data_IF_688168438457
#
_entry.id   IF_688168438457
#
_cell.length_a   1.000
_cell.length_b   1.000
_cell.length_c   1.000
_cell.angle_alpha   90.00
_cell.angle_beta   90.00
_cell.angle_gamma   90.00
#
_symmetry.space_group_name_H-M   'P 1'
#
loop_
_entity.id
_entity.type
_entity.pdbx_description
1 polymer ?
#
# COMPACT_ATOMS: atom_id res chain seq x y z
N UNK A 1 6.38 -12.21 67.84
CA UNK A 1 7.99 -11.72 66.66
C UNK A 1 6.42 -11.06 65.73
N UNK A 2 5.58 -10.58 65.65
CA UNK A 2 4.30 -9.90 65.01
C UNK A 2 4.27 -8.33 64.74
N UNK A 3 5.97 -8.19 63.96
CA UNK A 3 5.77 -6.72 63.24
C UNK A 3 6.59 -6.11 62.56
N UNK A 4 6.99 -7.13 61.53
CA UNK A 4 8.36 -7.01 60.13
C UNK A 4 7.40 -7.66 59.09
N UNK A 5 6.11 -8.18 58.99
CA UNK A 5 5.43 -8.67 58.11
C UNK A 5 4.32 -8.08 57.20
N UNK A 6 4.52 -6.80 57.64
CA UNK A 6 3.33 -5.71 57.18
C UNK A 6 3.22 -4.53 56.17
N UNK A 7 4.00 -3.99 55.98
CA UNK A 7 4.33 -2.97 55.03
C UNK A 7 4.76 -3.27 53.92
N UNK A 8 5.47 -4.16 53.02
CA UNK A 8 6.16 -4.62 51.82
C UNK A 8 5.20 -5.16 51.29
N UNK A 9 4.74 -6.23 51.58
CA UNK A 9 3.53 -6.87 51.01
C UNK A 9 2.28 -5.76 50.70
N UNK A 10 1.47 -5.67 51.79
CA UNK A 10 0.59 -4.04 51.45
C UNK A 10 1.04 -3.23 50.88
N UNK A 11 2.14 -2.87 50.24
CA UNK A 11 2.45 -1.95 49.03
C UNK A 11 2.50 -2.72 48.04
N UNK A 12 2.88 -3.74 47.96
CA UNK A 12 2.85 -4.41 46.25
C UNK A 12 1.31 -4.71 45.89
N UNK A 13 0.58 -5.44 46.93
CA UNK A 13 -1.08 -5.30 46.66
C UNK A 13 -1.90 -4.16 46.30
N UNK A 14 -1.19 -3.02 47.34
CA UNK A 14 -1.89 -1.53 46.94
C UNK A 14 -1.62 -1.33 46.09
N UNK A 15 -0.38 -1.31 45.40
CA UNK A 15 0.00 -1.11 43.67
C UNK A 15 -0.54 -1.68 42.79
N UNK A 16 -0.91 -2.24 42.84
CA UNK A 16 -1.95 -3.31 41.90
C UNK A 16 -3.20 -3.42 41.80
N UNK A 17 -3.88 -2.90 43.20
CA UNK A 17 -5.28 -2.42 42.97
C UNK A 17 -5.61 -0.98 43.04
N UNK A 18 -4.67 0.27 42.82
CA UNK A 18 -5.26 0.94 42.43
C UNK A 18 -5.28 1.83 40.51
N UNK A 19 -5.80 0.91 40.26
CA UNK A 19 -6.33 2.16 38.93
C UNK A 19 -7.10 3.26 39.57
N UNK A 20 -6.67 3.83 39.94
CA UNK A 20 -7.13 5.69 40.37
C UNK A 20 -6.64 6.13 41.84
N UNK A 21 -5.49 6.85 41.47
CA UNK A 21 -4.66 8.29 41.87
C UNK A 21 -3.25 7.93 42.06
N UNK A 22 -2.96 9.22 41.98
CA UNK A 22 -1.35 9.40 42.08
C UNK A 22 -0.54 9.22 41.21
N UNK A 23 -0.41 9.31 39.81
CA UNK A 23 0.69 10.05 38.65
C UNK A 23 1.98 10.61 39.61
N UNK A 24 2.99 9.48 40.09
CA UNK A 24 4.16 10.17 40.19
C UNK A 24 5.25 9.36 40.61
N UNK A 25 4.78 7.41 41.36
CA UNK A 25 5.52 6.79 41.90
C UNK A 25 6.33 5.22 40.81
N UNK A 26 5.41 5.39 39.95
CA UNK A 26 4.98 4.40 39.39
C UNK A 26 6.49 4.31 38.22
N UNK A 27 7.07 5.15 37.83
CA UNK A 27 8.06 5.09 36.84
C UNK A 27 9.81 4.66 37.16
N UNK A 28 9.91 4.60 38.74
CA UNK A 28 11.59 4.66 39.51
C UNK A 28 12.09 3.08 38.50
N UNK A 29 11.63 1.82 38.10
CA UNK A 29 12.27 0.89 38.03
C UNK A 29 12.15 0.07 36.75
N UNK A 30 10.61 0.98 36.16
CA UNK A 30 10.59 0.21 34.93
C UNK A 30 11.23 0.31 33.65
N UNK A 31 12.09 1.27 33.11
CA UNK A 31 12.93 2.02 32.58
C UNK A 31 14.47 1.08 32.51
N UNK A 32 14.85 0.72 33.71
CA UNK A 32 15.79 -0.52 33.75
C UNK A 32 15.32 -2.05 33.48
N UNK A 33 14.08 -2.27 34.09
CA UNK A 33 13.40 -3.65 33.54
C UNK A 33 13.18 -3.84 32.14
N UNK A 34 12.42 -2.71 31.15
CA UNK A 34 12.44 -2.66 30.02
C UNK A 34 13.67 -3.01 29.31
N UNK A 35 14.90 -2.44 29.73
CA UNK A 35 16.25 -2.62 29.25
C UNK A 35 17.07 -3.70 30.12
N UNK A 36 16.30 -4.93 30.52
CA UNK A 36 17.00 -6.12 31.13
C UNK A 36 17.89 -5.63 31.82
N UNK A 37 18.43 -4.45 33.02
CA UNK A 37 18.91 -3.97 33.62
C UNK A 37 18.74 -4.43 35.48
N UNK A 38 18.47 -5.98 35.41
CA UNK A 38 18.27 -6.59 36.18
C UNK A 38 18.88 -7.00 37.86
N UNK A 39 19.97 -6.67 37.37
CA UNK A 39 21.43 -6.75 38.62
C UNK A 39 21.07 -5.19 39.48
N UNK A 40 20.64 -3.95 38.83
CA UNK A 40 20.63 -3.06 39.19
C UNK A 40 19.53 -2.68 40.30
N UNK A 41 18.33 -3.45 39.62
CA UNK A 41 16.69 -3.68 40.68
C UNK A 41 17.22 -4.63 41.42
N UNK A 42 18.02 -5.68 41.69
CA UNK A 42 18.10 -6.38 42.71
C UNK A 42 19.18 -6.04 43.70
N UNK A 43 19.86 -5.22 43.33
CA UNK A 43 20.74 -4.58 44.50
C UNK A 43 19.53 -2.82 45.33
N UNK A 44 18.82 -2.07 44.24
CA UNK A 44 17.92 -1.09 45.12
C UNK A 44 17.00 -1.65 45.33
N UNK A 45 16.57 -3.23 45.60
CA UNK A 45 15.54 -3.76 46.37
C UNK A 45 15.82 -4.75 47.24
N UNK A 46 17.26 -5.08 47.48
CA UNK A 46 17.49 -5.70 48.21
C UNK A 46 16.93 -7.53 47.94
N UNK A 47 16.77 -7.64 46.62
CA UNK A 47 16.37 -9.22 46.83
C UNK A 47 17.58 -10.01 46.35
N UNK A 48 17.26 -11.53 47.00
CA UNK A 48 18.26 -12.47 46.14
C UNK A 48 17.66 -12.76 44.61
N UNK A 49 18.52 -13.30 44.36
CA UNK A 49 17.86 -14.20 42.77
C UNK A 49 17.11 -15.07 43.10
N UNK A 50 16.53 -16.65 43.80
CA UNK A 50 15.53 -16.42 44.02
C UNK A 50 13.96 -15.71 43.72
N UNK A 51 13.66 -14.80 44.67
CA UNK A 51 12.99 -14.18 44.81
C UNK A 51 12.66 -12.93 43.93
N UNK A 52 13.88 -12.79 43.39
CA UNK A 52 13.67 -11.84 41.79
C UNK A 52 13.39 -12.76 41.25
N UNK A 53 13.65 -14.09 40.45
CA UNK A 53 13.14 -14.90 39.76
C UNK A 53 11.47 -15.15 39.56
N UNK A 54 11.29 -15.30 41.13
CA UNK A 54 9.55 -15.25 41.31
C UNK A 54 8.94 -14.20 40.86
N UNK A 55 9.42 -13.17 40.83
CA UNK A 55 9.21 -11.60 40.90
C UNK A 55 8.59 -11.74 39.06
N UNK A 56 9.97 -11.85 38.30
CA UNK A 56 10.04 -11.75 36.92
C UNK A 56 8.83 -12.80 36.08
N UNK A 57 9.03 -13.93 37.12
CA UNK A 57 7.77 -15.29 36.44
C UNK A 57 6.49 -14.65 36.66
N UNK A 58 6.34 -13.57 37.76
CA UNK A 58 4.71 -13.34 38.06
C UNK A 58 4.07 -12.17 37.03
N UNK A 59 5.16 -11.26 36.74
CA UNK A 59 5.00 -10.24 35.74
C UNK A 59 4.83 -10.46 34.47
N UNK A 60 5.65 -11.80 33.95
CA UNK A 60 5.97 -11.83 32.77
C UNK A 60 4.16 -12.93 32.51
N UNK A 61 3.88 -13.28 33.69
CA UNK A 61 2.57 -13.89 33.21
C UNK A 61 1.10 -13.18 33.46
N UNK A 62 1.49 -12.01 33.12
CA UNK A 62 0.35 -10.88 33.29
C UNK A 62 -0.03 -10.75 32.07
N UNK A 63 -0.93 -10.64 32.03
CA UNK A 63 -1.51 -9.77 30.00
C UNK A 63 -1.63 -8.56 30.58
N UNK A 64 -0.35 -7.78 29.39
CA UNK A 64 -0.17 -6.28 29.15
C UNK A 64 -1.27 -5.61 28.66
N UNK A 65 -2.32 -6.53 28.12
CA UNK A 65 -3.52 -5.95 27.73
C UNK A 65 -5.09 -7.01 27.95
N UNK A 66 -4.96 -6.75 29.20
CA UNK A 66 -6.36 -7.76 29.17
C UNK A 66 -7.59 -7.39 28.94
N UNK A 67 -7.61 -6.35 27.72
CA UNK A 67 -9.59 -5.77 27.27
C UNK A 67 -8.66 -6.04 26.04
N UNK A 68 -7.48 -6.45 25.40
CA UNK A 68 -7.40 -7.03 23.45
C UNK A 68 -8.58 -8.20 23.31
N UNK A 69 -9.26 -8.55 24.65
CA UNK A 69 -9.89 -9.84 24.12
C UNK A 69 -10.94 -8.85 23.71
N UNK A 70 -11.52 -7.85 25.20
CA UNK A 70 -12.58 -7.23 25.03
C UNK A 70 -13.01 -6.10 23.89
N UNK A 71 -11.82 -5.84 22.91
CA UNK A 71 -11.43 -5.08 21.73
C UNK A 71 -12.76 -5.99 20.90
N UNK A 72 -14.47 -5.45 21.22
CA UNK A 72 -14.99 -5.47 20.40
C UNK A 72 -14.02 -5.15 19.02
N UNK A 73 -13.44 -5.69 17.93
CA UNK A 73 -12.78 -5.33 17.28
C UNK A 73 -14.13 -4.94 16.14
N UNK A 74 -13.60 -3.50 16.51
CA UNK A 74 -14.59 -1.99 15.52
C UNK A 74 -13.79 -2.86 13.87
N UNK A 75 -15.05 -3.47 13.85
CA UNK A 75 -15.34 -5.01 12.41
C UNK A 75 -15.31 -4.04 11.55
N UNK A 76 -15.47 -2.72 11.31
CA UNK A 76 -14.99 -2.14 10.18
C UNK A 76 -13.23 -1.72 10.64
N UNK A 77 -12.65 -2.98 10.43
CA UNK A 77 -11.38 -3.10 9.28
C UNK A 77 -11.37 -2.91 8.10
N UNK A 78 -10.98 -1.68 7.87
CA UNK A 78 -11.52 -0.86 6.63
C UNK A 78 -11.88 -1.73 5.10
N UNK A 79 -12.74 -2.37 4.87
CA UNK A 79 -12.60 -3.90 4.34
C UNK A 79 -12.23 -2.81 2.37
N UNK A 80 -11.69 -2.38 2.03
CA UNK A 80 -11.49 -2.08 0.58
C UNK A 80 -12.29 -2.83 -0.31
N UNK A 81 -12.93 -2.53 -0.62
CA UNK A 81 -14.15 -3.26 -1.77
C UNK A 81 -13.36 -2.95 -2.63
N UNK A 82 -12.57 -3.73 -3.64
CA UNK A 82 -11.79 -3.95 -5.18
C UNK A 82 -12.52 -3.58 -6.25
N UNK A 83 -11.86 -2.44 -6.93
CA UNK A 83 -12.29 -2.18 -8.76
C UNK A 83 -12.36 -3.27 -9.56
N UNK A 84 -11.22 -4.12 -9.13
CA UNK A 84 -10.59 -5.01 -10.13
C UNK A 84 -10.52 -6.52 -9.29
N UNK A 85 -10.87 -6.98 -9.96
CA UNK A 85 -10.53 -9.12 -9.83
C UNK A 85 -10.11 -9.38 -11.08
N UNK A 86 -9.31 -9.90 -10.69
CA UNK A 86 -7.69 -10.61 -11.56
C UNK A 86 -7.78 -12.35 -11.00
N UNK A 87 -8.23 -13.53 -11.68
CA UNK A 87 -8.15 -14.83 -11.44
C UNK A 87 -7.05 -15.14 -12.57
N UNK A 88 -6.76 -16.55 -11.90
CA UNK A 88 -5.70 -17.36 -12.62
C UNK A 88 -6.47 -18.68 -13.31
N UNK A 89 -6.77 -18.83 -14.26
CA UNK A 89 -7.45 -19.70 -15.35
C UNK A 89 -6.59 -20.78 -16.40
N UNK A 90 -5.94 -21.69 -14.74
CA UNK A 90 -4.91 -22.23 -15.46
C UNK A 90 -3.74 -21.86 -16.38
N UNK A 91 -3.26 -20.87 -15.69
CA UNK A 91 -2.50 -19.37 -16.50
C UNK A 91 -2.91 -18.66 -17.63
N UNK A 92 -4.15 -18.30 -17.97
CA UNK A 92 -5.20 -17.57 -18.24
C UNK A 92 -5.25 -17.06 -17.34
N UNK A 93 -5.06 -15.49 -17.10
CA UNK A 93 -5.62 -14.31 -16.43
C UNK A 93 -6.65 -13.76 -17.01
N UNK A 94 -7.71 -13.67 -16.03
CA UNK A 94 -9.45 -13.26 -16.71
C UNK A 94 -9.11 -12.06 -15.63
N UNK A 95 -9.00 -10.82 -16.19
CA UNK A 95 -9.13 -9.15 -15.27
C UNK A 95 -11.12 -9.06 -15.53
N UNK A 96 -11.77 -8.61 -14.71
CA UNK A 96 -13.19 -8.24 -14.37
C UNK A 96 -13.39 -7.12 -13.63
N UNK A 97 -13.74 -6.09 -14.08
CA UNK A 97 -14.60 -4.99 -13.15
C UNK A 97 -15.64 -5.18 -12.38
N UNK A 98 -15.38 -4.90 -11.16
CA UNK A 98 -16.65 -4.59 -10.01
C UNK A 98 -17.88 -3.74 -10.55
N UNK A 99 -18.62 -4.65 -10.95
CA UNK A 99 -19.74 -3.77 -11.98
C UNK A 99 -20.70 -3.51 -10.41
N UNK A 100 -20.65 -3.42 -9.17
CA UNK A 100 -21.83 -3.23 -8.29
C UNK A 100 -21.42 -1.75 -8.38
N UNK A 101 -20.52 -0.96 -8.67
CA UNK A 101 -19.94 0.76 -8.67
C UNK A 101 -21.03 1.14 -10.02
N UNK A 102 -21.59 0.78 -10.51
CA UNK A 102 -22.43 1.02 -12.18
C UNK A 102 -23.36 0.29 -12.58
N UNK A 103 -24.76 0.24 -12.20
CA UNK A 103 -25.44 -0.26 -12.80
C UNK A 103 -25.71 -0.08 -14.27
N UNK A 104 -26.29 -0.91 -14.95
CA UNK A 104 -26.61 -0.44 -16.22
C UNK A 104 -27.71 0.33 -16.46
N UNK A 105 -27.26 1.10 -17.25
CA UNK A 105 -28.22 2.61 -17.29
C UNK A 105 -28.99 2.53 -18.79
N UNK A 106 -30.31 2.50 -19.29
CA UNK A 106 -30.62 2.83 -20.01
C UNK A 106 -31.71 4.19 -20.09
N UNK A 107 -31.97 4.55 -21.25
CA UNK A 107 -33.03 5.62 -21.16
C UNK A 107 -34.22 4.98 -21.45
N UNK A 108 -35.23 5.84 -20.58
CA UNK A 108 -36.39 5.08 -20.54
C UNK A 108 -37.32 5.34 -21.63
N UNK A 109 -38.09 3.99 -21.97
CA UNK A 109 -38.43 3.95 -23.24
C UNK A 109 -40.04 4.88 -23.31
N UNK A 110 -40.31 5.42 -22.43
CA UNK A 110 -41.58 6.30 -22.52
C UNK A 110 -41.29 7.77 -23.05
N UNK A 111 -40.24 7.92 -22.57
CA UNK A 111 -39.26 9.39 -23.60
C UNK A 111 -39.41 9.45 -25.26
N UNK A 112 -38.79 8.43 -25.54
CA UNK A 112 -38.35 7.65 -26.87
C UNK A 112 -39.78 7.58 -27.63
N UNK A 113 -41.05 7.25 -27.22
CA UNK A 113 -42.24 6.84 -27.50
C UNK A 113 -42.93 8.56 -28.02
N UNK A 114 -42.72 9.12 -26.93
CA UNK A 114 -43.28 10.57 -26.84
C UNK A 114 -42.65 11.57 -28.28
N UNK A 115 -41.27 10.95 -28.25
CA UNK A 115 -40.88 11.84 -29.82
C UNK A 115 -41.32 11.09 -30.76
N UNK A 116 -41.67 9.62 -31.17
CA UNK A 116 -41.97 9.42 -31.79
C UNK A 116 -43.46 9.45 -32.26
N UNK A 117 -44.16 9.49 -31.29
CA UNK A 117 -45.37 10.20 -31.00
C UNK A 117 -45.55 11.81 -31.84
N UNK A 118 -44.75 12.02 -31.62
CA UNK A 118 -44.70 13.97 -31.93
C UNK A 118 -44.53 13.51 -33.16
N UNK A 119 -43.02 13.28 -33.44
CA UNK A 119 -42.44 13.49 -35.37
C UNK A 119 -43.61 12.88 -36.36
N UNK A 120 -44.64 11.87 -35.59
CA UNK A 120 -45.62 11.56 -36.41
C UNK A 120 -47.21 12.30 -36.41
N UNK A 121 -46.82 13.70 -35.86
CA UNK A 121 -48.23 14.46 -35.73
C UNK A 121 -48.05 15.89 -36.21
N UNK A 122 -48.94 16.06 -37.34
CA UNK A 122 -49.14 17.27 -38.04
C UNK A 122 -49.54 18.44 -37.48
N UNK A 123 -50.28 18.43 -36.29
CA UNK A 123 -50.42 19.71 -35.36
C UNK A 123 -49.53 20.52 -34.53
N UNK A 124 -48.65 21.30 -34.78
CA UNK A 124 -47.32 21.45 -33.86
C UNK A 124 -47.37 22.77 -33.37
N UNK A 125 -48.26 22.53 -32.13
CA UNK A 125 -48.52 23.99 -30.87
C UNK A 125 -47.00 24.38 -30.38
N UNK A 126 -46.98 25.63 -30.37
CA UNK A 126 -45.66 26.46 -29.80
C UNK A 126 -45.13 26.01 -28.42
N UNK A 127 -46.44 25.64 -27.64
CA UNK A 127 -45.77 25.02 -26.33
C UNK A 127 -45.24 23.46 -26.83
N UNK A 128 -45.89 22.87 -27.07
CA UNK A 128 -45.62 21.58 -27.51
C UNK A 128 -44.29 21.30 -28.28
N UNK A 129 -43.95 22.47 -29.10
CA UNK A 129 -41.99 22.64 -29.41
C UNK A 129 -41.47 22.73 -28.64
N UNK A 130 -41.52 23.81 -28.18
CA UNK A 130 -41.16 24.17 -26.54
C UNK A 130 -40.92 22.60 -25.62
N UNK A 131 -41.50 22.08 -25.24
CA UNK A 131 -41.74 20.88 -24.46
C UNK A 131 -40.49 19.82 -25.00
N UNK A 132 -41.15 19.53 -26.26
CA UNK A 132 -40.05 18.67 -27.21
C UNK A 132 -38.42 19.03 -27.37
N UNK A 133 -38.38 19.88 -27.02
CA UNK A 133 -36.71 20.57 -27.28
C UNK A 133 -35.65 20.38 -26.28
N UNK A 134 -37.12 20.44 -25.34
CA UNK A 134 -36.41 20.34 -23.43
C UNK A 134 -36.44 18.37 -23.51
N UNK A 135 -37.01 17.89 -24.13
CA UNK A 135 -37.09 16.47 -23.96
C UNK A 135 -36.31 15.78 -24.61
N UNK A 136 -35.59 16.43 -25.73
CA UNK A 136 -34.54 16.27 -26.73
C UNK A 136 -33.19 16.17 -25.97
N UNK A 137 -33.18 17.56 -25.42
CA UNK A 137 -32.03 17.69 -24.49
C UNK A 137 -31.71 17.02 -23.47
N UNK A 138 -32.81 16.91 -22.95
CA UNK A 138 -33.08 15.87 -21.46
C UNK A 138 -32.33 14.13 -22.16
N UNK A 139 -32.75 14.13 -23.41
CA UNK A 139 -32.36 12.64 -23.67
C UNK A 139 -30.99 12.66 -24.02
N UNK A 140 -30.52 13.59 -25.04
CA UNK A 140 -29.08 13.44 -25.42
C UNK A 140 -28.29 13.62 -24.10
N UNK A 141 -28.37 14.37 -23.44
CA UNK A 141 -27.86 14.21 -22.01
C UNK A 141 -27.44 12.69 -21.16
N UNK A 142 -28.65 12.47 -21.24
CA UNK A 142 -29.02 11.29 -20.63
C UNK A 142 -27.89 10.05 -21.58
N UNK A 143 -27.74 10.17 -23.24
CA UNK A 143 -27.23 9.41 -23.62
C UNK A 143 -25.41 9.69 -23.38
N UNK A 144 -24.80 11.58 -23.33
CA UNK A 144 -24.19 11.49 -23.40
C UNK A 144 -23.41 11.16 -22.00
N UNK A 145 -24.25 11.02 -20.84
CA UNK A 145 -23.74 10.86 -19.71
C UNK A 145 -23.34 9.00 -19.40
N UNK A 146 -24.38 7.99 -20.23
CA UNK A 146 -24.25 6.28 -20.45
C UNK A 146 -23.15 6.34 -21.51
N UNK A 147 -22.63 7.34 -22.32
CA UNK A 147 -21.73 6.80 -23.01
C UNK A 147 -20.28 7.40 -22.61
N UNK A 148 -20.12 8.82 -21.72
CA UNK A 148 -18.94 8.66 -20.60
C UNK A 148 -19.15 7.61 -19.45
N UNK A 149 -19.75 7.09 -19.54
CA UNK A 149 -19.44 5.76 -18.02
C UNK A 149 -19.18 4.64 -18.64
N UNK A 150 -20.09 4.40 -20.01
CA UNK A 150 -19.05 3.59 -21.15
C UNK A 150 -17.47 3.88 -21.51
N UNK A 151 -16.97 4.54 -21.69
CA UNK A 151 -15.48 5.03 -22.19
C UNK A 151 -14.71 5.17 -20.54
N UNK A 152 -15.47 5.77 -19.55
CA UNK A 152 -14.52 5.25 -18.49
C UNK A 152 -14.59 3.60 -17.80
N UNK A 153 -15.37 3.19 -17.83
CA UNK A 153 -15.18 1.43 -18.10
C UNK A 153 -14.26 1.19 -18.61
N UNK A 154 -14.46 1.56 -20.10
CA UNK A 154 -13.11 1.04 -21.31
C UNK A 154 -11.98 1.59 -20.60
N UNK A 155 -12.15 2.90 -20.31
CA UNK A 155 -10.40 3.08 -19.60
C UNK A 155 -9.75 2.65 -18.81
N UNK A 156 -11.02 2.29 -17.60
CA UNK A 156 -10.47 1.47 -16.27
C UNK A 156 -10.32 0.38 -16.73
N UNK A 157 -10.61 -0.26 -17.35
CA UNK A 157 -9.94 -2.26 -18.16
C UNK A 157 -8.69 -1.96 -19.13
N UNK A 158 -8.65 -0.73 -19.97
CA UNK A 158 -7.87 -1.29 -20.73
C UNK A 158 -6.59 -0.69 -19.69
N UNK A 159 -6.56 0.46 -19.01
CA UNK A 159 -5.24 0.69 -18.09
C UNK A 159 -4.83 -0.42 -16.88
N UNK A 160 -5.79 -1.53 -16.68
CA UNK A 160 -5.70 -2.64 -15.59
C UNK A 160 -5.16 -3.60 -16.43
N UNK A 161 -5.59 -4.25 -17.83
CA UNK A 161 -5.06 -4.81 -18.87
C UNK A 161 -3.59 -5.11 -18.93
N UNK A 162 -3.27 -3.52 -19.41
CA UNK A 162 -1.83 -3.40 -19.80
C UNK A 162 -1.11 -3.49 -18.48
N UNK A 163 -1.74 -3.53 -17.64
CA UNK A 163 -1.36 -3.33 -15.87
C UNK A 163 -0.50 -5.08 -15.96
N UNK A 164 -1.67 -5.49 -16.40
CA UNK A 164 -1.71 -7.40 -16.30
C UNK A 164 -1.00 -7.65 -17.09
N UNK A 165 -1.07 -7.47 -18.83
CA UNK A 165 -0.20 -8.01 -19.34
C UNK A 165 1.47 -7.58 -19.16
N UNK A 166 2.05 -6.35 -18.19
CA UNK A 166 3.06 -5.80 -18.28
C UNK A 166 3.91 -6.76 -16.78
N UNK A 167 2.73 -6.76 -15.76
CA UNK A 167 3.55 -7.46 -14.52
C UNK A 167 2.87 -8.91 -14.67
N UNK A 168 2.42 -9.31 -15.91
CA UNK A 168 2.22 -11.12 -15.94
C UNK A 168 2.51 -12.28 -15.06
N UNK A 169 3.87 -12.08 -14.62
CA UNK A 169 4.84 -13.07 -13.88
C UNK A 169 4.74 -13.02 -12.54
N UNK A 170 4.30 -11.87 -11.96
CA UNK A 170 4.15 -10.93 -10.21
C UNK A 170 1.99 -11.92 -10.38
N UNK A 171 1.25 -11.42 -11.24
CA UNK A 171 0.27 -11.96 -11.08
C UNK A 171 -0.13 -13.60 -11.77
N UNK A 172 0.59 -14.21 -12.18
CA UNK A 172 0.72 -15.77 -11.97
C UNK A 172 1.52 -16.53 -10.64
N UNK A 173 2.57 -15.69 -10.42
CA UNK A 173 3.15 -16.80 -9.38
C UNK A 173 2.72 -15.82 -7.91
N UNK A 174 2.80 -14.46 -7.82
CA UNK A 174 2.21 -14.16 -6.49
C UNK A 174 3.46 -13.39 -5.94
N UNK A 175 4.50 -13.42 -6.72
CA UNK A 175 6.14 -13.37 -6.50
C UNK A 175 6.46 -11.91 -6.27
N UNK A 176 6.81 -11.26 -5.47
CA UNK A 176 7.52 -9.62 -5.34
C UNK A 176 8.90 -9.84 -6.61
N UNK A 177 9.53 -10.44 -6.10
CA UNK A 177 10.66 -10.54 -6.91
C UNK A 177 10.35 -10.59 -8.56
N UNK A 178 9.58 -11.03 -9.13
CA UNK A 178 8.91 -11.16 -10.52
C UNK A 178 8.27 -9.78 -10.96
N UNK A 179 7.96 -9.11 -9.69
CA UNK A 179 8.02 -7.01 -10.21
C UNK A 179 8.82 -6.97 -11.35
N UNK A 180 8.34 -6.59 -12.36
CA UNK A 180 9.14 -5.92 -13.10
C UNK A 180 8.75 -4.56 -13.40
N UNK A 181 10.02 -3.46 -13.35
CA UNK A 181 10.45 -2.29 -12.61
C UNK A 181 9.05 -1.53 -14.32
N UNK A 182 8.10 -0.80 -13.63
CA UNK A 182 7.42 -0.10 -14.38
C UNK A 182 6.84 1.33 -14.32
N UNK A 183 6.87 2.51 -15.18
CA UNK A 183 6.36 3.24 -14.83
C UNK A 183 5.01 4.09 -15.26
N UNK A 184 4.53 5.03 -15.19
CA UNK A 184 3.01 5.53 -15.72
C UNK A 184 3.21 5.74 -17.26
N UNK A 185 4.41 6.32 -17.75
CA UNK A 185 4.68 6.26 -19.09
C UNK A 185 4.30 5.39 -20.02
N UNK A 186 4.57 3.87 -19.33
CA UNK A 186 5.27 2.65 -20.07
C UNK A 186 3.61 2.86 -20.17
N UNK A 187 2.76 2.47 -19.32
CA UNK A 187 0.77 2.54 -19.59
C UNK A 187 0.50 3.49 -20.14
N UNK A 188 0.60 4.62 -20.40
CA UNK A 188 0.50 5.42 -20.90
C UNK A 188 0.41 5.39 -22.31
N UNK A 189 1.73 4.80 -22.76
CA UNK A 189 2.14 4.56 -24.12
C UNK A 189 1.06 3.52 -24.60
N UNK A 190 1.31 2.00 -24.05
CA UNK A 190 0.48 1.06 -24.62
C UNK A 190 -1.15 1.15 -24.45
N UNK A 191 -1.84 2.41 -23.67
CA UNK A 191 -2.89 2.49 -23.54
C UNK A 191 -3.05 3.82 -24.42
N UNK A 192 -2.37 4.47 -24.98
CA UNK A 192 -2.53 5.92 -25.34
C UNK A 192 -3.27 6.57 -24.98
N UNK A 193 -3.59 6.60 -23.89
CA UNK A 193 -3.53 7.43 -23.01
C UNK A 193 -2.97 8.33 -21.85
N UNK A 194 -3.60 9.39 -21.71
CA UNK A 194 -2.68 10.72 -20.86
C UNK A 194 -2.00 10.10 -20.03
N UNK A 195 -0.61 10.21 -18.92
CA UNK A 195 -0.07 9.81 -18.11
C UNK A 195 -0.82 10.74 -16.69
N UNK A 196 -1.35 11.04 -16.90
CA UNK A 196 -2.60 12.05 -15.76
C UNK A 196 -3.68 11.30 -15.89
N UNK A 197 -3.77 10.20 -16.92
CA UNK A 197 -5.00 10.31 -16.72
C UNK A 197 -5.12 8.23 -16.08
N UNK A 198 -4.05 7.65 -16.74
CA UNK A 198 -3.19 6.75 -15.93
C UNK A 198 -3.05 6.97 -14.20
N UNK A 199 -2.19 7.97 -13.97
CA UNK A 199 -1.92 7.96 -12.45
C UNK A 199 -3.40 7.95 -11.83
N UNK A 200 -4.56 9.01 -12.15
CA UNK A 200 -5.87 8.80 -11.65
C UNK A 200 -6.51 7.73 -10.95
N UNK A 201 -5.80 6.55 -11.82
CA UNK A 201 -6.59 5.26 -12.26
C UNK A 201 -5.53 4.05 -10.61
N UNK A 202 -4.01 4.76 -11.04
CA UNK A 202 -3.66 4.02 -10.50
C UNK A 202 -3.32 4.46 -8.60
N UNK A 203 -3.54 5.48 -8.77
CA UNK A 203 -3.77 6.19 -6.77
C UNK A 203 -5.15 5.99 -6.25
N UNK A 204 -6.08 5.50 -7.28
CA UNK A 204 -7.75 5.59 -6.19
C UNK A 204 -8.62 4.50 -6.56
N UNK A 205 -7.67 2.76 -7.51
CA UNK A 205 -8.27 1.97 -7.43
C UNK A 205 -7.55 0.90 -7.08
N UNK A 206 -8.26 -0.36 -6.81
CA UNK A 206 -7.64 -1.83 -6.14
C UNK A 206 -7.97 -2.99 -6.93
N UNK A 207 -6.94 -3.78 -6.93
CA UNK A 207 -7.21 -4.51 -7.73
C UNK A 207 -7.23 -5.90 -6.60
N UNK A 208 -8.35 -7.38 -6.42
CA UNK A 208 -8.08 -8.14 -6.27
C UNK A 208 -7.16 -9.48 -6.50
N UNK A 209 -6.40 -9.68 -6.18
CA UNK A 209 -5.81 -11.14 -6.63
C UNK A 209 -5.82 -12.34 -5.91
N UNK A 210 -5.48 -13.76 -6.68
CA UNK A 210 -4.93 -14.49 -5.73
C UNK A 210 -4.25 -14.54 -4.70
N UNK A 211 -3.58 -13.47 -4.55
CA UNK A 211 -2.20 -13.44 -3.10
C UNK A 211 -2.77 -12.23 -2.64
N UNK A 212 -4.03 -11.61 -2.56
CA UNK A 212 -4.37 -10.15 -1.97
C UNK A 212 -5.02 -9.33 -2.77
N UNK A 213 -5.27 -8.08 -1.80
CA UNK A 213 -6.16 -6.68 -2.38
C UNK A 213 -4.39 -5.93 -2.80
N UNK A 214 -4.37 -5.49 -3.92
CA UNK A 214 -3.30 -4.65 -3.86
C UNK A 214 -4.03 -3.31 -4.25
N UNK A 215 -3.53 -1.98 -4.10
CA UNK A 215 -3.55 -0.79 -4.55
C UNK A 215 -2.89 -0.93 -5.95
N UNK A 216 -3.20 -0.27 -6.84
CA UNK A 216 -2.65 -0.32 -8.18
C UNK A 216 -1.19 0.35 -8.34
N UNK A 217 -1.02 1.74 -7.50
CA UNK A 217 -0.19 2.25 -7.15
C UNK A 217 1.10 1.31 -6.89
N UNK A 218 0.89 0.62 -6.14
CA UNK A 218 1.91 -0.85 -5.55
C UNK A 218 2.37 -1.46 -7.07
N UNK A 219 1.96 -1.69 -8.48
CA UNK A 219 2.77 -2.10 -9.14
C UNK A 219 3.82 -1.14 -10.32
N UNK A 220 3.46 -0.10 -9.53
CA UNK A 220 4.30 1.19 -10.13
C UNK A 220 5.66 1.46 -9.14
N UNK A 221 6.91 2.19 -10.15
CA UNK A 221 7.77 2.51 -9.39
C UNK A 221 8.48 3.92 -9.40
N UNK A 222 8.93 4.31 -8.48
CA UNK A 222 9.34 5.97 -8.99
C UNK A 222 10.05 6.29 -10.38
N UNK A 223 10.19 6.93 -10.66
CA UNK A 223 10.51 7.37 -11.96
C UNK A 223 12.32 8.21 -11.71
N UNK A 224 13.33 7.86 -12.63
CA UNK A 224 14.93 8.47 -12.74
C UNK A 224 14.68 9.03 -14.10
N UNK A 225 15.13 10.38 -14.72
CA UNK A 225 15.36 10.51 -16.25
C UNK A 225 17.15 10.13 -16.67
N UNK A 226 17.06 9.74 -17.43
CA UNK A 226 18.17 9.36 -18.29
C UNK A 226 18.80 10.56 -18.75
N UNK A 227 20.22 10.16 -19.18
CA UNK A 227 20.75 11.43 -20.38
C UNK A 227 20.20 11.48 -21.27
N UNK A 228 19.38 9.96 -21.63
CA UNK A 228 18.64 10.45 -23.04
C UNK A 228 17.35 10.98 -22.89
N UNK A 229 16.53 11.44 -22.17
CA UNK A 229 15.19 11.69 -21.91
C UNK A 229 14.43 10.62 -21.75
N UNK A 230 15.00 9.64 -21.51
CA UNK A 230 14.19 8.12 -21.20
C UNK A 230 14.13 8.06 -19.44
N UNK A 231 12.78 7.85 -19.09
CA UNK A 231 12.24 7.77 -17.67
C UNK A 231 12.25 6.51 -17.63
N UNK A 232 13.46 6.04 -16.46
CA UNK A 232 13.58 4.80 -15.89
C UNK A 232 13.17 4.20 -14.35
N UNK A 233 13.00 3.58 -14.34
CA UNK A 233 12.46 3.11 -12.90
C UNK A 233 13.41 3.00 -11.63
N UNK A 234 13.17 3.36 -10.33
CA UNK A 234 14.10 2.98 -9.39
C UNK A 234 13.89 2.25 -9.22
N UNK A 235 12.79 1.06 -9.26
CA UNK A 235 13.41 -0.11 -8.78
C UNK A 235 14.11 -0.77 -9.73
N UNK A 236 14.29 -0.38 -10.91
CA UNK A 236 15.47 -1.34 -12.20
C UNK A 236 16.33 -0.83 -11.36
N UNK A 237 16.80 0.11 -10.96
CA UNK A 237 18.30 1.13 -10.37
C UNK A 237 18.36 0.70 -9.77
N UNK A 238 18.12 -0.06 -8.75
CA UNK A 238 18.18 -0.67 -7.41
C UNK A 238 18.53 -2.54 -7.49
N UNK A 239 17.82 -2.65 -8.71
CA UNK A 239 17.99 -4.40 -9.45
C UNK A 239 19.55 -4.09 -9.65
N UNK A 240 19.66 -3.19 -10.55
CA UNK A 240 21.08 -3.23 -11.46
C UNK A 240 21.99 -3.18 -10.43
N UNK A 241 21.95 -1.79 -9.39
CA UNK A 241 22.79 -2.28 -8.21
C UNK A 241 23.15 -3.14 -7.52
N UNK A 242 21.90 -3.83 -7.06
CA UNK A 242 22.09 -5.09 -6.58
C UNK A 242 23.17 -6.07 -7.72
N UNK A 243 22.96 -6.23 -8.81
CA UNK A 243 23.43 -7.43 -9.72
C UNK A 243 25.07 -6.51 -9.56
N UNK A 244 25.46 -5.76 -9.86
CA UNK A 244 26.80 -5.04 -9.88
C UNK A 244 27.39 -5.33 -8.79
N UNK A 245 27.31 -4.91 -7.00
CA UNK A 245 27.56 -5.45 -5.91
C UNK A 245 27.20 -7.00 -5.80
N UNK A 246 26.41 -7.42 -6.56
CA UNK A 246 26.69 -9.10 -6.35
C UNK A 246 27.62 -9.85 -7.30
N UNK A 247 28.27 -9.04 -7.89
CA UNK A 247 29.41 -9.68 -9.05
C UNK A 247 30.39 -8.98 -8.30
N UNK A 248 30.92 -8.27 -7.63
CA UNK A 248 31.42 -7.31 -7.41
C UNK A 248 33.10 -8.36 -6.12
N UNK A 249 34.20 -8.07 -6.70
CA UNK A 249 35.38 -8.90 -5.86
C UNK A 249 35.16 -8.28 -4.83
N UNK A 250 35.35 -9.11 -4.04
CA UNK A 250 35.21 -8.84 -2.49
C UNK A 250 36.51 -8.56 -1.67
N UNK A 251 37.22 -8.60 -2.56
CA UNK A 251 38.75 -8.20 -1.66
C UNK A 251 38.66 -6.70 -2.12
N UNK A 252 38.16 -6.22 -2.97
CA UNK A 252 38.16 -5.09 -3.29
C UNK A 252 36.94 -4.56 -3.67
N UNK A 253 36.12 -4.30 -2.55
CA UNK A 253 34.74 -4.22 -2.97
C UNK A 253 34.33 -2.11 -3.06
N UNK A 254 33.12 -2.44 -4.82
CA UNK A 254 33.06 -0.95 -5.20
C UNK A 254 32.74 0.05 -3.85
N UNK A 255 33.43 1.44 -4.25
CA UNK A 255 32.97 2.57 -3.40
C UNK A 255 31.33 3.05 -3.63
N UNK A 256 30.94 3.73 -3.20
CA UNK A 256 29.73 4.48 -3.66
C UNK A 256 30.02 5.05 -4.99
N UNK A 257 31.08 5.51 -5.25
CA UNK A 257 31.69 6.62 -6.27
C UNK A 257 31.53 5.70 -7.45
N UNK A 258 32.89 4.86 -7.70
CA UNK A 258 32.74 3.71 -8.37
C UNK A 258 31.51 3.07 -8.88
N UNK A 259 30.32 2.57 -8.00
CA UNK A 259 29.30 2.28 -8.24
C UNK A 259 28.15 3.46 -8.83
N UNK A 260 28.81 4.74 -8.51
CA UNK A 260 28.18 6.01 -9.48
C UNK A 260 28.65 5.90 -10.90
N UNK A 261 29.63 5.82 -10.77
CA UNK A 261 30.57 5.55 -12.17
C UNK A 261 29.91 4.88 -13.22
N UNK A 262 29.60 3.55 -12.77
CA UNK A 262 29.26 2.33 -13.11
C UNK A 262 27.72 2.34 -14.27
N UNK A 263 26.85 3.00 -12.74
CA UNK A 263 25.50 3.27 -13.41
C UNK A 263 25.46 4.33 -14.42
N UNK A 264 26.33 5.65 -14.55
CA UNK A 264 26.33 6.12 -15.38
C UNK A 264 27.03 5.75 -16.88
N UNK A 265 28.28 4.90 -16.93
CA UNK A 265 28.21 4.61 -18.06
C UNK A 265 27.04 3.49 -18.77
N UNK A 266 26.58 3.07 -17.71
CA UNK A 266 24.97 2.32 -18.54
C UNK A 266 23.88 2.78 -18.61
N UNK A 267 24.22 4.50 -18.36
CA UNK A 267 23.09 5.65 -18.74
C UNK A 267 21.98 6.29 -18.07
N UNK A 268 23.13 5.68 -17.04
CA UNK A 268 21.64 6.20 -15.96
C UNK A 268 22.29 7.21 -15.00
N UNK A 269 22.00 8.47 -15.36
CA UNK A 269 22.27 9.61 -14.21
C UNK A 269 21.72 9.74 -12.94
N UNK A 270 22.98 9.49 -11.92
CA UNK A 270 22.28 9.11 -10.73
C UNK A 270 23.38 9.93 -9.48
N UNK A 271 23.38 10.57 -8.69
CA UNK A 271 23.79 11.59 -8.40
C UNK A 271 24.88 10.14 -7.08
N UNK A 272 25.98 10.47 -6.20
CA UNK A 272 26.64 9.77 -5.27
C UNK A 272 25.77 9.38 -4.13
N UNK A 273 25.20 9.99 -3.80
CA UNK A 273 24.15 10.46 -2.17
C UNK A 273 22.74 9.25 -2.80
N UNK A 274 22.64 9.38 -3.67
CA UNK A 274 20.94 8.91 -4.32
C UNK A 274 21.92 7.50 -4.27
N UNK A 275 22.76 6.95 -4.75
CA UNK A 275 23.53 5.51 -4.84
C UNK A 275 23.36 4.96 -3.66
N UNK A 276 24.15 5.54 -2.68
CA UNK A 276 24.20 5.72 -1.15
C UNK A 276 22.64 5.07 -0.79
N UNK A 277 21.89 6.16 -0.54
CA UNK A 277 20.30 5.92 -0.40
C UNK A 277 19.78 4.53 -0.58
N UNK A 278 19.76 4.63 -2.16
CA UNK A 278 19.44 2.73 -2.42
C UNK A 278 19.92 2.05 -1.93
N UNK A 279 21.56 2.46 -1.89
CA UNK A 279 22.41 0.86 -1.32
C UNK A 279 22.07 0.98 0.44
N UNK A 280 21.36 1.76 1.25
CA UNK A 280 20.89 1.61 2.38
C UNK A 280 19.61 0.88 2.52
N UNK A 281 18.85 1.20 1.34
CA UNK A 281 17.38 0.94 1.39
C UNK A 281 17.25 -0.53 0.71
N UNK A 282 18.52 -0.67 0.34
CA UNK A 282 18.60 -2.67 -0.09
C UNK A 282 19.34 -3.16 0.84
N UNK A 283 19.58 -2.97 2.29
CA UNK A 283 19.87 -3.34 3.84
C UNK A 283 21.57 -3.55 3.03
N UNK A 284 22.00 -2.91 2.00
CA UNK A 284 23.65 -3.29 1.76
C UNK A 284 24.80 -2.27 2.55
N UNK A 285 25.64 -3.15 2.88
CA UNK A 285 26.18 -2.79 4.27
C UNK A 285 27.29 -1.32 3.13
N UNK A 286 28.28 -0.46 3.43
CA UNK A 286 29.41 0.28 3.28
C UNK A 286 30.68 -0.27 2.26
N UNK A 287 31.35 0.16 1.58
CA UNK A 287 32.33 -0.90 0.95
C UNK A 287 33.50 -1.21 1.57
N UNK A 288 33.95 -0.88 2.81
CA UNK A 288 34.79 -1.03 4.03
C UNK A 288 34.21 -2.21 4.52
N UNK A 289 32.75 -2.43 4.75
CA UNK A 289 32.36 -3.25 5.53
C UNK A 289 32.04 -4.83 4.37
N UNK A 290 32.08 -4.82 3.21
CA UNK A 290 31.92 -5.84 2.21
C UNK A 290 33.02 -6.43 1.89
N UNK A 291 34.30 -5.73 2.11
CA UNK A 291 35.23 -6.80 2.32
C UNK A 291 35.83 -7.91 3.33
N UNK A 292 35.86 -9.07 2.03
CA UNK A 292 36.23 -10.53 2.79
C UNK A 292 37.80 -10.39 2.56
N UNK A 293 38.46 -11.74 3.06
CA UNK A 293 39.89 -11.50 2.99
C UNK A 293 40.20 -12.98 2.15
#
# INVERSE_FOLDING_TARGET
MTKFLSKTNAELLFFASQKKTNKNKEHKYFNEFTKKHYDKIQRHLGLDDEDFKKVIHLIIRLNPKPGSAYSFVSKAESYVIPDFFVFNNNGLLELSLNSKNAPELRVSEGYREMMRAYDRSDKKNKQQKEALIFIKQKLDAAKWFIDAIKQRQHTLLQTMQAILDFQKEFFLTGDETNLKPMILKDIAQITRLDVSTVSRVANSKFVQTEYGTYKLKYFFSESLQTDSGEEVSTREVKSILSDIIGAENKRKPYSDEKLTDMLVEKGYNIARRTVAKYREQLNIPVARLRKEL
#
